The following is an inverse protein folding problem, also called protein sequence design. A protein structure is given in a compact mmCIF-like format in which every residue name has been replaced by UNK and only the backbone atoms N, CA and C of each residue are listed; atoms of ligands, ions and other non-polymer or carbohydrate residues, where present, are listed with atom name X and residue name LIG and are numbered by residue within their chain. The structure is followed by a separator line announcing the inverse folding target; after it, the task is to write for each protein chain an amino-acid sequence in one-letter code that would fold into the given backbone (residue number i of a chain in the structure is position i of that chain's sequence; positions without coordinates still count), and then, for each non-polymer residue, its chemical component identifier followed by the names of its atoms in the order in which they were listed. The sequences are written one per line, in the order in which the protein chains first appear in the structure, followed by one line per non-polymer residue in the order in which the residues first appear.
data_IF_410426106329
#
_entry.id   IF_410426106329
#
_cell.length_a   1.000
_cell.length_b   1.000
_cell.length_c   1.000
_cell.angle_alpha   90.00
_cell.angle_beta   90.00
_cell.angle_gamma   90.00
#
_symmetry.space_group_name_H-M   'P 1'
#
loop_
_entity.id
_entity.type
_entity.pdbx_description
1 polymer ?
#
# COMPACT_ATOMS: atom_id res chain seq x y z
N UNK A 1 -31.83 12.45 -30.64
CA UNK A 1 -32.71 12.40 -29.04
C UNK A 1 -33.09 11.14 -28.99
N UNK A 2 -32.62 10.35 -28.19
CA UNK A 2 -32.92 9.36 -27.37
C UNK A 2 -32.50 9.56 -26.19
N UNK A 3 -33.56 8.87 -24.68
CA UNK A 3 -33.60 9.41 -23.44
C UNK A 3 -32.48 8.30 -22.99
N UNK A 4 -31.41 8.68 -22.68
CA UNK A 4 -30.56 7.78 -21.88
C UNK A 4 -31.61 7.61 -20.24
N UNK A 5 -32.74 6.74 -20.30
CA UNK A 5 -33.17 6.54 -18.58
C UNK A 5 -31.99 6.29 -17.64
N UNK A 6 -31.69 6.92 -16.68
CA UNK A 6 -30.94 7.32 -15.95
C UNK A 6 -31.62 5.95 -14.63
N UNK A 7 -31.54 4.31 -15.03
CA UNK A 7 -31.79 3.48 -14.09
C UNK A 7 -30.89 4.11 -12.64
N UNK A 8 -31.31 4.66 -11.85
CA UNK A 8 -30.89 4.94 -10.79
C UNK A 8 -31.08 3.40 -9.87
N UNK A 9 -30.79 2.68 -10.14
CA UNK A 9 -30.71 1.64 -8.95
C UNK A 9 -30.03 1.90 -7.77
N UNK A 10 -30.64 2.35 -6.72
CA UNK A 10 -30.40 2.96 -5.49
C UNK A 10 -29.05 1.73 -5.24
N UNK A 11 -27.85 2.49 -5.14
CA UNK A 11 -26.71 1.44 -5.02
C UNK A 11 -26.59 1.58 -3.31
N UNK A 12 -26.83 0.18 -2.40
CA UNK A 12 -27.08 -0.06 -1.17
C UNK A 12 -26.02 0.77 -0.23
N UNK A 13 -25.94 1.05 0.99
CA UNK A 13 -25.59 1.85 1.27
C UNK A 13 -24.42 0.68 2.18
N UNK A 14 -22.99 1.26 1.94
CA UNK A 14 -21.56 0.36 2.62
C UNK A 14 -22.33 -0.05 3.70
N UNK A 15 -21.86 -1.32 4.08
CA UNK A 15 -22.21 -2.18 5.72
C UNK A 15 -21.27 -1.90 6.48
N UNK A 16 -20.91 -1.08 7.16
CA UNK A 16 -19.77 -0.40 8.05
C UNK A 16 -19.92 -1.23 9.05
N UNK A 17 -20.60 -1.27 9.97
CA UNK A 17 -21.43 -1.98 11.37
C UNK A 17 -21.31 -3.52 10.68
N UNK A 18 -21.48 -4.02 9.93
CA UNK A 18 -21.11 -5.65 9.75
C UNK A 18 -19.90 -5.97 9.10
N UNK A 19 -19.31 -4.85 8.60
CA UNK A 19 -17.50 -4.87 8.60
C UNK A 19 -17.21 -4.99 9.87
N UNK A 20 -17.21 -4.37 10.62
CA UNK A 20 -16.39 -3.51 12.20
C UNK A 20 -16.74 -4.78 12.69
N UNK A 21 -17.52 -5.31 12.68
CA UNK A 21 -18.32 -6.19 13.31
C UNK A 21 -16.89 -7.66 13.14
N UNK A 22 -16.51 -8.08 11.97
CA UNK A 22 -15.35 -8.84 11.55
C UNK A 22 -14.14 -8.91 12.07
N UNK A 23 -13.84 -7.32 12.91
CA UNK A 23 -12.39 -7.11 13.30
C UNK A 23 -12.40 -7.41 14.64
N UNK A 24 -12.02 -8.15 15.17
CA UNK A 24 -11.61 -8.33 16.97
C UNK A 24 -11.37 -7.12 17.66
N UNK A 25 -10.56 -6.74 17.13
CA UNK A 25 -9.38 -5.83 17.71
C UNK A 25 -10.34 -4.58 18.53
N UNK A 26 -11.21 -4.32 17.71
CA UNK A 26 -12.21 -3.12 17.50
C UNK A 26 -13.40 -3.01 18.16
N UNK A 27 -13.94 -4.63 18.31
CA UNK A 27 -15.05 -4.79 19.09
C UNK A 27 -14.23 -4.83 20.83
N UNK A 28 -13.27 -5.37 21.05
CA UNK A 28 -12.23 -5.07 22.67
C UNK A 28 -11.68 -3.80 22.55
N UNK A 29 -11.94 -2.77 21.70
CA UNK A 29 -11.30 -1.59 22.11
C UNK A 29 -12.04 -0.41 23.13
N UNK A 30 -13.42 -0.65 23.03
CA UNK A 30 -14.04 -0.07 23.77
C UNK A 30 -14.52 0.89 23.49
N UNK A 31 -14.59 2.57 23.43
CA UNK A 31 -14.70 4.15 23.73
C UNK A 31 -13.05 4.34 22.75
N UNK A 32 -12.12 3.73 22.51
CA UNK A 32 -11.23 3.97 21.51
C UNK A 32 -11.53 3.74 19.82
N UNK A 33 -11.05 5.26 19.56
CA UNK A 33 -10.69 5.32 18.28
C UNK A 33 -9.87 5.33 17.40
N UNK A 34 -9.63 4.38 16.55
CA UNK A 34 -8.68 3.89 15.77
C UNK A 34 -8.24 4.69 14.20
N UNK A 35 -7.34 5.61 14.56
CA UNK A 35 -7.26 6.64 12.89
C UNK A 35 -5.70 6.37 12.56
N UNK A 36 -4.39 5.15 13.07
CA UNK A 36 -3.52 5.54 12.22
C UNK A 36 -3.32 4.28 11.66
N UNK A 37 -4.65 3.61 10.94
CA UNK A 37 -4.26 2.65 9.67
C UNK A 37 -3.26 2.49 8.45
N UNK A 38 -2.47 3.99 8.57
CA UNK A 38 -1.56 4.20 7.69
C UNK A 38 0.17 3.54 8.05
N UNK A 39 -0.13 3.21 9.29
CA UNK A 39 0.85 2.58 10.16
C UNK A 39 0.64 1.12 10.13
N UNK A 40 -0.28 0.44 10.05
CA UNK A 40 -0.57 -0.98 10.26
C UNK A 40 -2.43 -1.05 10.80
N UNK A 41 -3.17 -1.63 9.65
CA UNK A 41 -4.48 -2.16 9.94
C UNK A 41 -5.11 -2.91 11.07
N UNK A 42 -6.06 -3.05 11.48
CA UNK A 42 -6.35 -4.00 12.21
C UNK A 42 -7.18 -5.62 11.19
N UNK A 43 -7.28 -6.67 11.83
CA UNK A 43 -7.50 -7.46 11.53
C UNK A 43 -8.53 -8.32 11.44
N UNK A 44 -8.78 -9.15 10.27
CA UNK A 44 -10.49 -9.87 10.70
C UNK A 44 -10.31 -11.03 11.02
N UNK A 45 -11.27 -11.53 12.06
CA UNK A 45 -11.36 -12.98 12.42
C UNK A 45 -10.90 -13.69 11.53
N UNK A 46 -11.30 -13.92 10.60
CA UNK A 46 -11.15 -14.84 9.88
C UNK A 46 -9.18 -15.26 9.39
N UNK A 47 -8.76 -13.97 9.54
CA UNK A 47 -7.30 -14.07 9.13
C UNK A 47 -6.52 -14.41 10.47
N UNK A 48 -7.22 -14.34 11.07
CA UNK A 48 -6.63 -14.94 13.27
C UNK A 48 -6.88 -16.51 13.14
N UNK A 49 -7.87 -16.80 12.40
CA UNK A 49 -8.53 -18.20 12.27
C UNK A 49 -7.15 -19.22 11.43
N UNK A 50 -7.26 -18.61 10.56
CA UNK A 50 -6.18 -19.11 9.85
C UNK A 50 -4.84 -19.50 9.82
N UNK A 51 -4.11 -18.10 10.43
CA UNK A 51 -2.65 -18.18 11.02
C UNK A 51 -2.72 -19.43 12.85
N UNK A 52 -4.00 -19.46 12.72
CA UNK A 52 -4.23 -20.06 14.19
C UNK A 52 -4.20 -21.53 13.53
N UNK A 53 -4.95 -22.16 13.09
CA UNK A 53 -5.27 -22.89 12.23
C UNK A 53 -3.77 -23.47 11.78
N UNK A 54 -2.95 -22.98 11.01
CA UNK A 54 -1.70 -23.13 10.31
C UNK A 54 -1.05 -23.66 11.25
N UNK A 55 -0.66 -23.36 12.58
CA UNK A 55 0.04 -23.27 14.00
C UNK A 55 -0.32 -24.63 14.27
N UNK A 56 -1.49 -24.68 14.62
CA UNK A 56 -1.63 -25.77 15.22
C UNK A 56 -1.99 -27.03 14.40
N UNK A 57 -2.83 -27.07 13.31
CA UNK A 57 -2.96 -28.05 12.42
C UNK A 57 -1.81 -28.98 11.95
N UNK A 58 -1.07 -28.14 11.13
CA UNK A 58 -0.12 -28.38 10.21
C UNK A 58 1.51 -27.42 10.38
N UNK A 59 2.01 -27.27 11.35
CA UNK A 59 2.91 -26.35 11.60
C UNK A 59 3.95 -26.92 11.16
N UNK A 60 4.34 -27.31 10.20
CA UNK A 60 5.51 -28.46 9.68
C UNK A 60 6.59 -27.43 8.56
N UNK A 61 7.76 -28.51 7.98
CA UNK A 61 8.38 -27.74 6.47
C UNK A 61 7.90 -28.81 5.63
N UNK A 62 7.88 -27.68 4.28
CA UNK A 62 7.51 -28.15 3.29
C UNK A 62 8.39 -29.21 2.69
N UNK A 63 8.22 -29.76 1.09
CA UNK A 63 8.46 -30.39 0.09
C UNK A 63 8.56 -31.62 1.00
N UNK A 64 7.94 -32.53 2.03
CA UNK A 64 7.94 -33.71 2.79
C UNK A 64 6.59 -34.41 1.82
N UNK A 65 7.18 -35.46 2.17
CA UNK A 65 5.84 -36.58 1.34
C UNK A 65 4.79 -36.57 2.19
N UNK A 66 4.74 -36.31 3.75
CA UNK A 66 3.93 -36.78 4.48
C UNK A 66 2.31 -35.94 4.40
N UNK A 67 1.14 -36.35 4.78
CA UNK A 67 -0.24 -35.15 4.94
C UNK A 67 0.32 -34.11 5.12
N UNK A 68 0.38 -33.42 6.58
CA UNK A 68 0.98 -32.16 6.39
C UNK A 68 1.73 -31.75 5.75
N UNK A 69 2.75 -31.56 5.61
CA UNK A 69 3.74 -31.03 4.72
C UNK A 69 3.35 -30.90 3.24
N UNK A 70 2.24 -31.59 2.86
CA UNK A 70 1.88 -31.47 1.42
C UNK A 70 0.55 -30.01 1.62
N UNK A 71 -0.33 -30.54 3.03
CA UNK A 71 -1.00 -28.79 3.32
C UNK A 71 -0.57 -27.89 3.36
N UNK A 72 0.90 -27.61 3.77
CA UNK A 72 1.72 -26.52 3.40
C UNK A 72 2.10 -26.11 2.84
N UNK A 73 2.29 -27.15 1.55
CA UNK A 73 2.70 -26.34 0.17
C UNK A 73 1.27 -26.24 -0.75
N UNK A 74 0.04 -26.76 -0.41
CA UNK A 74 -1.20 -26.42 -0.33
C UNK A 74 -1.70 -24.73 -0.60
N UNK A 75 -1.23 -24.59 0.61
CA UNK A 75 -1.64 -23.47 1.58
C UNK A 75 -0.61 -22.23 1.13
N UNK A 76 0.21 -22.25 0.61
CA UNK A 76 0.96 -21.46 -0.50
C UNK A 76 0.82 -21.44 -1.59
N UNK A 77 0.52 -22.24 -2.35
CA UNK A 77 -0.50 -22.12 -3.76
C UNK A 77 -1.71 -21.57 -3.75
N UNK A 78 -2.78 -21.77 -2.69
CA UNK A 78 -3.61 -20.93 -2.41
C UNK A 78 -3.50 -19.56 -2.73
N UNK A 79 -2.70 -19.13 -0.99
CA UNK A 79 -2.23 -18.03 -1.28
C UNK A 79 -1.76 -16.66 -2.07
N UNK A 80 -1.22 -17.98 -3.02
CA UNK A 80 -0.50 -17.27 -4.58
C UNK A 80 -1.41 -17.13 -5.49
N UNK A 81 -2.32 -17.86 -5.51
CA UNK A 81 -3.22 -17.43 -6.68
C UNK A 81 -4.41 -16.41 -5.74
N UNK A 82 -4.38 -16.60 -4.50
CA UNK A 82 -5.25 -15.36 -4.15
C UNK A 82 -4.67 -13.80 -4.20
N UNK A 83 -3.34 -14.02 -4.53
CA UNK A 83 -2.50 -12.87 -4.44
C UNK A 83 -2.65 -12.40 -5.76
N UNK A 84 -2.05 -13.65 -6.80
CA UNK A 84 -2.36 -12.80 -8.31
C UNK A 84 -3.50 -12.63 -8.25
N UNK A 85 -5.22 -12.93 -8.03
CA UNK A 85 -6.24 -12.17 -8.19
C UNK A 85 -5.90 -10.88 -7.77
N UNK A 86 -6.13 -10.62 -6.59
CA UNK A 86 -5.62 -9.56 -5.78
C UNK A 86 -5.47 -8.51 -6.33
N UNK A 87 -4.43 -8.66 -7.25
CA UNK A 87 -3.87 -8.12 -8.36
C UNK A 87 -3.43 -8.14 -9.79
N UNK A 88 -4.56 -8.50 -10.00
CA UNK A 88 -4.67 -8.92 -11.72
C UNK A 88 -3.30 -9.73 -12.16
N UNK A 89 -2.33 -9.90 -11.25
CA UNK A 89 -1.24 -10.97 -12.11
C UNK A 89 -1.84 -11.91 -13.58
N UNK A 90 -1.04 -11.43 -14.43
CA UNK A 90 -0.77 -12.88 -15.67
C UNK A 90 -1.02 -14.23 -14.95
N UNK A 91 -0.12 -14.66 -13.41
CA UNK A 91 0.29 -15.75 -13.52
C UNK A 91 0.56 -15.77 -11.90
N UNK A 92 0.23 -17.47 -11.07
CA UNK A 92 0.61 -16.73 -9.78
C UNK A 92 2.48 -16.97 -9.90
N UNK A 93 2.76 -17.84 -10.46
CA UNK A 93 4.11 -17.43 -10.41
C UNK A 93 5.20 -16.47 -10.50
N UNK A 94 4.39 -15.50 -10.90
CA UNK A 94 4.72 -14.00 -10.56
C UNK A 94 4.83 -13.27 -9.01
N UNK A 95 4.44 -14.06 -8.35
CA UNK A 95 4.37 -14.06 -6.61
C UNK A 95 4.99 -14.27 -6.17
N UNK A 96 5.84 -13.48 -4.97
CA UNK A 96 7.02 -14.19 -4.33
C UNK A 96 6.60 -13.39 -2.87
N UNK A 97 6.82 -14.71 -1.68
CA UNK A 97 6.08 -14.27 -0.45
C UNK A 97 7.19 -13.82 0.31
N UNK A 98 7.77 -13.10 1.53
CA UNK A 98 8.28 -13.31 2.58
C UNK A 98 7.82 -11.98 3.50
N UNK A 99 9.28 -11.47 4.22
CA UNK A 99 9.16 -10.70 5.18
C UNK A 99 8.47 -9.61 5.14
N UNK A 100 8.26 -8.40 5.00
CA UNK A 100 7.89 -7.32 4.22
C UNK A 100 8.62 -6.69 2.82
N UNK A 101 7.50 -5.35 2.52
CA UNK A 101 8.06 -4.83 1.40
C UNK A 101 9.15 -4.08 1.60
N UNK A 102 9.83 -3.74 2.50
CA UNK A 102 11.39 -3.02 2.60
C UNK A 102 12.31 -4.08 2.43
N UNK A 103 12.05 -5.40 2.39
CA UNK A 103 13.10 -5.99 2.61
C UNK A 103 13.34 -6.54 1.12
N UNK A 104 12.08 -6.76 0.27
CA UNK A 104 11.99 -6.94 -1.34
C UNK A 104 12.16 -5.68 -2.11
N UNK A 105 12.44 -4.32 -1.44
CA UNK A 105 12.80 -3.52 -2.44
C UNK A 105 14.28 -3.75 -2.21
N UNK A 106 14.70 -3.61 -0.95
CA UNK A 106 16.62 -4.18 -1.06
C UNK A 106 17.05 -5.23 -1.67
N UNK A 107 16.00 -6.71 -1.52
CA UNK A 107 16.77 -7.77 -2.43
C UNK A 107 16.74 -7.28 -3.78
N UNK A 108 15.37 -6.62 -4.32
CA UNK A 108 15.30 -5.94 -6.11
C UNK A 108 16.51 -4.68 -6.30
N UNK A 109 16.72 -4.37 -5.32
CA UNK A 109 18.09 -3.33 -5.15
C UNK A 109 18.91 -3.97 -5.59
N UNK A 110 19.60 -4.83 -4.87
CA UNK A 110 20.82 -5.34 -4.65
C UNK A 110 21.27 -6.06 -6.32
N UNK A 111 19.87 -6.94 -6.78
CA UNK A 111 19.77 -7.42 -8.07
C UNK A 111 19.86 -6.64 -9.09
N UNK A 112 19.27 -5.48 -8.88
CA UNK A 112 19.50 -3.74 -9.92
C UNK A 112 20.95 -3.92 -10.01
N UNK A 113 21.40 -3.47 -9.11
CA UNK A 113 23.40 -2.97 -8.83
C UNK A 113 23.66 -3.93 -9.61
N UNK A 114 24.04 -4.92 -9.42
CA UNK A 114 24.34 -6.10 -10.06
C UNK A 114 24.34 -6.17 -11.35
N UNK A 115 23.13 -5.36 -12.26
CA UNK A 115 22.91 -5.20 -13.49
C UNK A 115 23.64 -4.25 -13.80
N UNK A 116 23.93 -3.19 -13.19
CA UNK A 116 24.09 -1.91 -13.73
C UNK A 116 25.81 -2.01 -13.96
N UNK A 117 26.61 -3.26 -14.11
CA UNK A 117 27.68 -3.84 -14.88
C UNK A 117 28.39 -3.00 -16.36
N UNK A 118 29.16 -2.32 -16.04
CA UNK A 118 29.78 -1.25 -17.58
C UNK A 118 30.17 -2.02 -18.93
N UNK A 119 29.93 -3.35 -18.46
CA UNK A 119 30.37 -4.13 -19.96
C UNK A 119 29.03 -4.47 -21.20
N UNK A 120 29.58 -3.76 -22.23
CA UNK A 120 29.11 -4.32 -23.68
C UNK A 120 27.30 -3.72 -23.94
N UNK A 121 26.78 -3.00 -23.60
CA UNK A 121 25.22 -2.44 -24.42
C UNK A 121 24.87 -1.22 -23.60
N UNK A 122 25.39 -0.16 -23.90
CA UNK A 122 24.54 1.30 -23.12
C UNK A 122 24.46 1.16 -21.94
N UNK A 123 25.28 2.74 -21.53
CA UNK A 123 25.28 2.81 -19.78
C UNK A 123 24.14 2.89 -19.47
N UNK A 124 23.16 2.14 -19.20
CA UNK A 124 21.65 2.36 -18.50
C UNK A 124 21.78 2.88 -16.66
N UNK A 125 22.52 3.38 -16.36
CA UNK A 125 23.45 4.23 -15.08
C UNK A 125 21.84 4.52 -14.37
N UNK A 126 20.94 5.31 -14.92
CA UNK A 126 19.99 6.97 -14.21
C UNK A 126 18.65 5.98 -13.51
N UNK A 127 18.79 6.59 -12.16
CA UNK A 127 17.35 5.73 -11.33
C UNK A 127 16.69 7.12 -11.50
N UNK A 128 15.33 7.09 -11.46
CA UNK A 128 14.41 8.13 -11.17
C UNK A 128 13.80 7.83 -10.06
N UNK A 129 14.00 8.30 -9.03
CA UNK A 129 13.42 8.37 -7.59
C UNK A 129 12.42 9.61 -7.30
N UNK A 130 11.54 9.44 -6.16
CA UNK A 130 10.58 11.11 -5.67
C UNK A 130 10.60 11.47 -4.57
N UNK A 131 10.69 12.92 -3.98
CA UNK A 131 10.81 13.50 -2.66
C UNK A 131 9.52 12.91 -2.03
N UNK A 132 8.69 11.75 -2.60
CA UNK A 132 7.23 11.73 -1.83
C UNK A 132 6.97 10.50 -1.20
N UNK A 133 7.99 9.66 -1.69
CA UNK A 133 8.26 8.44 -1.34
C UNK A 133 8.18 7.94 0.10
N UNK A 134 8.45 6.72 0.80
CA UNK A 134 8.58 6.15 2.02
C UNK A 134 10.50 6.05 1.66
N UNK A 135 10.86 6.16 3.08
CA UNK A 135 12.15 6.25 2.64
C UNK A 135 13.04 4.72 2.47
N UNK A 136 12.45 3.41 2.75
CA UNK A 136 12.47 2.43 2.74
C UNK A 136 12.37 2.44 0.81
N UNK A 137 11.65 2.67 -0.28
CA UNK A 137 12.15 2.91 -1.36
C UNK A 137 13.11 4.63 -1.96
N UNK A 138 13.50 4.93 -1.49
CA UNK A 138 14.78 5.89 -1.69
C UNK A 138 16.06 5.37 -1.24
N UNK A 139 16.17 5.27 0.27
CA UNK A 139 17.37 4.61 0.81
C UNK A 139 18.26 3.76 0.39
N UNK A 140 17.59 2.52 0.12
CA UNK A 140 17.82 1.63 -0.73
C UNK A 140 18.43 1.60 -1.90
N UNK A 141 17.88 2.58 -3.20
CA UNK A 141 18.22 3.06 -4.22
C UNK A 141 19.60 3.80 -4.20
N UNK A 142 19.44 4.93 -3.55
CA UNK A 142 20.25 5.66 -2.91
C UNK A 142 21.98 4.86 -2.57
N UNK A 143 21.88 3.45 -2.28
CA UNK A 143 23.03 2.60 -2.18
C UNK A 143 23.98 2.30 -2.91
N UNK A 144 22.88 2.15 -4.04
CA UNK A 144 23.66 1.89 -5.02
C UNK A 144 24.59 3.14 -6.03
N UNK A 145 24.91 4.23 -5.56
CA UNK A 145 25.78 5.26 -5.84
C UNK A 145 27.14 4.59 -6.08
N UNK A 146 27.34 3.56 -5.09
CA UNK A 146 28.14 2.64 -5.19
C UNK A 146 28.39 1.69 -6.05
N UNK A 147 27.79 1.23 -7.07
CA UNK A 147 27.78 0.67 -8.17
C UNK A 147 27.31 1.63 -9.48
N UNK A 148 27.66 2.93 -8.96
CA UNK A 148 27.62 3.99 -10.18
C UNK A 148 26.18 4.61 -10.64
N UNK A 149 25.54 4.06 -10.15
CA UNK A 149 23.94 4.47 -10.23
C UNK A 149 23.85 5.95 -10.32
N UNK A 150 23.16 6.74 -10.91
CA UNK A 150 23.11 8.37 -11.26
C UNK A 150 21.66 8.47 -10.92
N UNK A 151 20.92 9.51 -9.93
CA UNK A 151 19.83 9.71 -9.56
C UNK A 151 19.16 10.87 -10.20
N UNK A 152 17.96 10.70 -10.80
CA UNK A 152 17.39 12.17 -10.91
C UNK A 152 15.94 11.77 -9.80
N UNK A 153 15.84 13.04 -9.30
CA UNK A 153 14.74 13.41 -8.51
C UNK A 153 13.39 13.94 -9.28
N UNK A 154 12.38 12.87 -9.28
CA UNK A 154 10.75 13.61 -9.67
C UNK A 154 10.41 14.21 -8.44
N UNK A 155 9.96 15.45 -8.57
CA UNK A 155 9.78 16.08 -7.46
C UNK A 155 7.81 16.47 -7.34
N UNK A 156 7.25 16.18 -5.87
CA UNK A 156 6.24 16.55 -6.06
C UNK A 156 5.97 17.81 -5.83
N UNK A 157 4.89 18.70 -6.66
CA UNK A 157 4.00 20.13 -6.60
C UNK A 157 3.86 20.71 -5.59
N UNK A 158 3.51 21.49 -5.67
CA UNK A 158 3.23 22.35 -4.59
C UNK A 158 1.55 21.92 -4.38
N UNK A 159 1.00 21.84 -5.14
CA UNK A 159 -0.59 20.94 -4.80
C UNK A 159 -0.64 19.28 -4.67
N UNK A 160 0.67 18.89 -4.32
CA UNK A 160 0.68 17.89 -3.11
C UNK A 160 0.78 16.45 -4.20
N UNK A 161 0.98 16.77 -5.58
CA UNK A 161 1.36 15.47 -6.25
C UNK A 161 2.44 15.66 -7.30
N UNK A 162 2.48 14.31 -7.93
CA UNK A 162 3.78 14.06 -8.92
C UNK A 162 2.95 14.12 -9.72
N UNK A 163 3.53 15.19 -11.43
CA UNK A 163 3.17 15.50 -12.67
C UNK A 163 3.97 14.92 -13.29
N UNK A 164 3.04 14.30 -14.38
CA UNK A 164 3.80 13.01 -15.21
C UNK A 164 4.46 13.88 -16.29
N UNK A 165 4.16 15.09 -16.56
CA UNK A 165 5.13 15.96 -17.11
C UNK A 165 6.15 16.71 -17.25
N UNK A 166 6.50 16.48 -15.86
CA UNK A 166 7.77 16.70 -14.83
C UNK A 166 8.88 15.29 -14.97
N UNK A 167 8.33 14.16 -15.08
CA UNK A 167 9.07 13.02 -15.38
C UNK A 167 9.77 12.65 -16.73
N UNK A 168 8.41 13.32 -17.91
CA UNK A 168 9.17 13.12 -19.34
C UNK A 168 10.53 13.72 -19.39
N UNK A 169 11.20 15.17 -18.92
CA UNK A 169 12.31 15.58 -19.21
C UNK A 169 13.02 14.93 -18.24
N UNK A 170 13.11 13.90 -17.17
CA UNK A 170 14.36 13.03 -16.26
C UNK A 170 14.63 11.40 -17.17
N UNK A 171 13.87 11.53 -17.91
CA UNK A 171 13.99 9.81 -18.33
C UNK A 171 14.67 9.98 -19.64
N UNK A 172 15.69 8.93 -19.95
CA UNK A 172 16.61 9.06 -20.94
C UNK A 172 17.34 7.31 -21.42
N UNK A 173 17.06 7.40 -22.78
CA UNK A 173 17.78 6.15 -23.10
C UNK A 173 18.99 5.23 -22.13
N UNK A 174 19.37 6.25 -21.38
CA UNK A 174 20.46 5.88 -20.26
C UNK A 174 19.76 5.08 -18.75
N UNK A 175 18.14 5.61 -18.71
CA UNK A 175 17.33 5.20 -17.65
C UNK A 175 17.57 3.82 -17.24
N UNK A 176 17.60 2.97 -16.28
CA UNK A 176 17.45 2.15 -15.89
C UNK A 176 15.88 1.84 -15.75
N UNK A 177 15.45 2.36 -14.66
CA UNK A 177 14.68 2.21 -13.52
C UNK A 177 13.87 3.69 -13.26
N UNK A 178 12.96 3.79 -13.15
CA UNK A 178 11.93 4.24 -12.60
C UNK A 178 10.87 4.09 -10.90
N UNK A 179 11.39 4.34 -9.85
CA UNK A 179 10.93 4.17 -8.82
C UNK A 179 10.32 4.88 -8.01
N UNK A 180 8.92 4.13 -7.88
CA UNK A 180 7.81 5.65 -6.97
C UNK A 180 6.78 4.73 -6.70
N UNK A 181 6.19 5.05 -5.53
CA UNK A 181 5.17 4.91 -4.83
C UNK A 181 3.93 5.17 -5.81
N UNK A 182 2.98 4.28 -5.45
CA UNK A 182 1.30 4.06 -5.61
C UNK A 182 0.80 5.56 -5.04
N UNK A 183 1.28 5.27 -4.03
CA UNK A 183 0.24 6.26 -3.00
C UNK A 183 0.82 7.14 -1.68
N UNK A 184 1.34 8.27 -1.34
CA UNK A 184 2.15 8.56 -0.72
C UNK A 184 1.37 8.40 0.84
N UNK A 185 2.47 7.92 1.72
CA UNK A 185 1.76 7.22 3.15
C UNK A 185 1.45 8.16 3.84
N UNK A 186 2.24 9.42 3.55
CA UNK A 186 2.35 10.64 4.42
C UNK A 186 0.99 11.43 4.35
N UNK A 187 0.86 12.00 3.04
CA UNK A 187 -0.09 12.58 2.46
C UNK A 187 -1.33 12.44 1.90
N UNK A 188 -1.71 10.74 1.82
CA UNK A 188 -2.68 10.20 0.58
C UNK A 188 -2.47 10.80 -0.47
N UNK A 189 -1.83 10.94 -1.52
CA UNK A 189 -2.03 11.67 -2.44
C UNK A 189 -1.41 10.30 -3.62
N UNK A 190 -2.21 10.28 -4.58
CA UNK A 190 -1.96 9.06 -5.73
C UNK A 190 -1.40 9.35 -6.59
N UNK A 191 -0.55 8.35 -6.85
CA UNK A 191 -0.15 8.55 -8.70
C UNK A 191 -0.25 8.14 -9.68
N UNK A 192 0.08 8.88 -11.24
CA UNK A 192 -0.56 7.72 -11.67
C UNK A 192 0.48 7.25 -12.51
N UNK A 193 0.67 6.18 -11.97
CA UNK A 193 1.42 5.01 -12.13
C UNK A 193 1.42 3.93 -13.90
N UNK A 194 -0.04 4.66 -14.27
CA UNK A 194 -0.22 3.95 -15.78
C UNK A 194 0.80 4.69 -17.23
N UNK A 195 0.57 5.66 -16.43
CA UNK A 195 1.28 7.21 -17.27
C UNK A 195 3.08 7.19 -17.02
N UNK A 196 3.37 6.54 -15.98
CA UNK A 196 4.49 6.52 -15.22
C UNK A 196 5.19 5.33 -16.19
N UNK A 197 4.66 4.24 -16.16
CA UNK A 197 5.31 3.15 -16.91
C UNK A 197 5.24 3.68 -18.49
N UNK A 198 3.95 4.07 -19.57
CA UNK A 198 3.92 4.51 -20.32
C UNK A 198 5.25 5.35 -20.82
N UNK A 199 5.51 6.21 -19.51
CA UNK A 199 6.84 7.45 -20.22
C UNK A 199 8.15 5.97 -19.92
N UNK A 200 8.46 5.84 -18.71
CA UNK A 200 9.09 4.52 -18.96
C UNK A 200 9.93 3.81 -19.72
N UNK A 201 8.68 2.65 -20.15
CA UNK A 201 8.78 2.00 -21.22
C UNK A 201 9.22 2.82 -22.64
N UNK A 202 8.49 3.73 -23.12
CA UNK A 202 9.29 4.46 -23.70
C UNK A 202 11.02 4.91 -24.54
N UNK A 203 11.66 4.60 -23.13
CA UNK A 203 12.65 4.46 -23.22
C UNK A 203 13.66 3.28 -23.24
N UNK A 204 13.04 2.58 -22.76
CA UNK A 204 13.38 0.92 -22.24
C UNK A 204 13.47 0.94 -20.65
N UNK A 205 13.12 1.58 -19.88
CA UNK A 205 13.54 1.50 -18.64
C UNK A 205 12.25 0.48 -17.66
N UNK A 206 12.82 0.45 -16.41
CA UNK A 206 11.84 -0.84 -15.74
C UNK A 206 10.93 0.28 -14.27
N UNK A 207 10.32 0.08 -14.44
CA UNK A 207 9.35 0.31 -13.10
C UNK A 207 9.10 -0.38 -11.99
N UNK A 208 9.32 0.31 -10.82
CA UNK A 208 9.47 -0.38 -9.68
C UNK A 208 8.29 0.02 -8.60
N UNK A 209 7.03 -0.20 -8.23
CA UNK A 209 6.01 0.06 -7.21
C UNK A 209 5.71 0.05 -6.44
N UNK A 210 5.82 1.29 -4.96
CA UNK A 210 5.75 0.53 -3.98
C UNK A 210 4.18 0.73 -3.83
N UNK A 211 3.40 -0.24 -3.28
CA UNK A 211 1.96 -0.42 -3.27
C UNK A 211 1.44 -0.55 -1.62
N UNK A 212 2.70 -0.35 -1.04
CA UNK A 212 2.27 -0.87 0.52
C UNK A 212 0.95 0.20 0.75
N UNK A 213 0.98 1.37 0.62
CA UNK A 213 0.07 2.11 1.53
C UNK A 213 -1.47 2.26 0.55
N UNK A 214 -1.52 1.51 -0.93
CA UNK A 214 -2.91 1.94 -1.29
C UNK A 214 -3.18 0.68 -1.35
N UNK A 215 -2.50 -0.46 -1.29
CA UNK A 215 -3.35 -1.60 -0.95
C UNK A 215 -4.80 -1.57 -0.28
N UNK A 216 -4.95 -1.15 0.87
CA UNK A 216 -6.13 -1.28 1.33
C UNK A 216 -7.60 -0.51 0.77
N UNK A 217 -6.56 0.38 -0.13
CA UNK A 217 -7.62 1.71 -0.64
C UNK A 217 -8.13 1.86 -1.47
N UNK A 218 -7.77 1.00 -2.65
CA UNK A 218 -8.14 1.01 -4.39
C UNK A 218 -7.66 -0.66 -5.00
N UNK A 219 -8.08 -0.80 -6.08
CA UNK A 219 -7.80 -1.84 -7.12
C UNK A 219 -6.42 -1.80 -7.51
N UNK A 220 -5.12 -3.11 -6.82
CA UNK A 220 -4.44 -3.11 -7.69
C UNK A 220 -4.75 -4.15 -9.53
N UNK A 221 -4.15 -3.40 -10.15
CA UNK A 221 -3.98 -4.21 -11.63
C UNK A 221 -2.90 -3.97 -12.27
N UNK A 222 -1.83 -4.53 -12.10
CA UNK A 222 -0.60 -4.77 -12.63
C UNK A 222 -0.28 -4.96 -14.06
N UNK A 223 -1.80 -5.14 -14.45
CA UNK A 223 -2.02 -5.26 -16.01
C UNK A 223 -1.96 -4.08 -16.66
N UNK A 224 -3.18 -3.36 -15.97
CA UNK A 224 -2.94 -2.01 -16.44
C UNK A 224 -1.94 -1.09 -16.12
N UNK A 225 -1.74 -1.16 -15.04
CA UNK A 225 -0.45 0.04 -14.95
C UNK A 225 0.89 -0.57 -15.60
N UNK A 226 1.03 -1.63 -16.01
CA UNK A 226 1.86 -1.79 -16.73
C UNK A 226 3.47 -1.75 -16.19
N UNK A 227 3.31 -1.90 -14.75
CA UNK A 227 4.61 -2.06 -14.05
C UNK A 227 5.68 -3.14 -13.84
N UNK A 228 6.84 -3.60 -13.61
CA UNK A 228 7.46 -4.47 -14.12
C UNK A 228 8.09 -4.99 -12.42
N UNK A 229 8.00 -4.07 -11.26
CA UNK A 229 7.82 -4.52 -10.28
C UNK A 229 6.90 -4.19 -9.63
N UNK A 230 6.45 -4.55 -8.45
CA UNK A 230 5.57 -4.36 -7.27
C UNK A 230 5.40 -5.15 -5.84
N UNK A 231 5.80 -4.25 -5.08
CA UNK A 231 6.04 -4.98 -3.71
C UNK A 231 4.66 -4.40 -2.84
N UNK A 232 4.17 -4.94 -1.49
CA UNK A 232 3.16 -4.50 -0.76
C UNK A 232 3.34 -5.16 0.99
N UNK A 233 2.89 -4.52 1.58
CA UNK A 233 2.97 -5.70 3.19
C UNK A 233 1.96 -5.82 3.67
N UNK A 234 1.83 -7.18 4.45
CA UNK A 234 -0.06 -7.38 4.55
C UNK A 234 -0.37 -7.35 5.67
N UNK A 235 0.61 -6.27 6.80
CA UNK A 235 -0.15 -5.47 7.95
C UNK A 235 -1.00 -4.35 7.26
N UNK A 236 -0.51 -3.39 6.43
CA UNK A 236 -1.43 -2.57 5.97
C UNK A 236 -2.69 -3.02 5.06
N UNK A 237 -2.93 -4.48 4.57
CA UNK A 237 -3.87 -5.12 3.63
C UNK A 237 -4.74 -6.10 4.42
N UNK A 238 -4.79 -5.60 5.97
CA UNK A 238 -5.45 -6.30 6.91
C UNK A 238 -5.04 -7.79 6.78
N UNK A 239 -4.11 -8.21 6.58
CA UNK A 239 -3.15 -10.00 6.51
C UNK A 239 -2.12 -9.32 8.17
N UNK A 240 -1.46 -10.43 8.66
CA UNK A 240 -0.62 -10.83 9.72
C UNK A 240 1.03 -9.65 8.91
N UNK A 241 1.99 -9.43 9.60
CA UNK A 241 2.90 -9.02 9.12
C UNK A 241 3.94 -10.12 8.13
N UNK A 242 3.96 -9.51 6.64
CA UNK A 242 4.59 -10.52 6.10
C UNK A 242 4.62 -9.74 4.97
N UNK A 243 4.82 -10.00 3.88
CA UNK A 243 5.23 -9.04 2.18
C UNK A 243 5.00 -10.01 0.59
N UNK A 244 4.88 -9.81 0.16
CA UNK A 244 4.83 -10.00 -1.53
C UNK A 244 5.58 -9.31 -2.38
N UNK A 245 6.06 -9.59 -3.23
CA UNK A 245 6.86 -9.13 -4.35
C UNK A 245 5.93 -9.71 -5.73
N UNK A 246 5.02 -8.72 -6.64
CA UNK A 246 4.84 -9.03 -8.32
C UNK A 246 5.95 -8.67 -8.72
N UNK A 247 6.82 -9.66 -9.68
CA UNK A 247 7.20 -8.80 -11.00
C UNK A 247 6.81 -9.84 -11.95
N UNK A 248 7.17 -9.12 -13.11
CA UNK A 248 6.97 -9.75 -14.28
C UNK A 248 7.79 -10.92 -15.10
N UNK A 249 7.29 -12.28 -14.87
CA UNK A 249 7.81 -13.19 -14.73
C UNK A 249 9.05 -13.31 -15.06
N UNK A 250 9.70 -13.28 -16.53
CA UNK A 250 11.05 -12.95 -17.19
C UNK A 250 11.83 -11.89 -16.28
N UNK A 251 11.36 -10.90 -15.87
CA UNK A 251 12.09 -9.79 -15.21
C UNK A 251 12.90 -9.99 -13.81
N UNK A 252 11.66 -11.27 -13.42
CA UNK A 252 12.29 -12.04 -12.19
C UNK A 252 13.36 -12.71 -12.31
N UNK A 253 13.09 -13.67 -13.80
CA UNK A 253 13.67 -14.67 -14.22
C UNK A 253 15.51 -13.82 -14.35
N UNK A 254 15.43 -12.92 -15.06
CA UNK A 254 16.99 -12.28 -15.10
C UNK A 254 17.42 -11.27 -13.59
N UNK A 255 16.43 -11.09 -13.07
CA UNK A 255 17.42 -10.23 -12.05
C UNK A 255 18.15 -11.16 -10.60
N UNK A 256 18.84 -11.16 -10.48
CA UNK A 256 20.25 -11.91 -9.60
C UNK A 256 19.83 -11.90 -8.02
N UNK A 257 19.87 -12.38 -7.69
CA UNK A 257 18.95 -13.11 -6.22
C UNK A 257 19.92 -13.86 -5.56
N UNK A 258 20.53 -13.54 -4.19
CA UNK A 258 20.83 -14.80 -3.39
C UNK A 258 20.00 -15.82 -2.99
N UNK A 259 20.08 -17.31 -3.39
CA UNK A 259 19.34 -18.32 -3.69
C UNK A 259 20.48 -19.49 -2.94
N UNK A 260 20.36 -20.14 -2.20
CA UNK A 260 21.01 -21.39 -2.12
C UNK A 260 21.11 -22.45 -3.37
N UNK A 261 22.16 -23.19 -3.65
CA UNK A 261 22.51 -23.93 -4.31
C UNK A 261 21.93 -24.78 -5.26
N UNK A 262 20.63 -25.23 -4.28
CA UNK A 262 19.90 -26.17 -4.48
C UNK A 262 18.26 -25.59 -5.10
N UNK A 263 18.03 -24.28 -4.70
CA UNK A 263 17.00 -23.69 -4.94
C UNK A 263 17.26 -23.30 -6.50
N UNK A 264 15.77 -23.92 -7.13
CA UNK A 264 15.89 -23.69 -8.84
C UNK A 264 15.99 -22.20 -8.73
N UNK A 265 16.64 -21.62 -10.18
CA UNK A 265 16.67 -20.53 -10.77
C UNK A 265 15.70 -20.16 -11.47
N UNK A 266 14.49 -19.96 -11.07
CA UNK A 266 12.90 -19.55 -11.51
C UNK A 266 12.41 -18.84 -10.45
N UNK A 267 11.26 -17.82 -10.84
CA UNK A 267 10.69 -17.54 -10.06
C UNK A 267 9.43 -18.74 -9.75
N UNK A 268 9.41 -18.45 -8.36
CA UNK A 268 9.15 -17.27 -7.89
C UNK A 268 10.61 -17.93 -6.57
N UNK A 269 10.82 -18.58 -6.48
CA UNK A 269 11.67 -19.74 -5.78
C UNK A 269 13.11 -19.18 -5.52
N UNK A 270 13.84 -18.47 -6.61
CA UNK A 270 14.94 -18.03 -6.57
C UNK A 270 15.06 -16.39 -5.98
N UNK A 271 13.36 -15.49 -5.46
CA UNK A 271 13.37 -14.86 -4.46
C UNK A 271 12.93 -15.17 -3.17
N UNK A 272 12.38 -16.76 -3.11
CA UNK A 272 11.74 -17.12 -1.45
C UNK A 272 12.96 -17.80 -0.92
N UNK A 273 14.20 -17.23 -0.35
CA UNK A 273 15.07 -17.64 -0.25
C UNK A 273 14.82 -18.16 1.25
N UNK A 274 15.25 -19.37 1.31
CA UNK A 274 15.07 -20.13 2.83
C UNK A 274 13.60 -20.46 3.75
N UNK A 275 13.41 -21.15 4.95
CA UNK A 275 12.39 -21.47 4.63
C UNK A 275 11.89 -19.12 5.52
N UNK A 276 10.44 -19.21 5.04
CA UNK A 276 9.94 -18.22 5.32
C UNK A 276 8.41 -18.52 6.33
N UNK A 277 7.16 -17.24 6.41
CA UNK A 277 5.99 -17.45 7.21
C UNK A 277 4.98 -17.92 6.71
N UNK A 278 4.78 -19.46 6.54
CA UNK A 278 4.06 -19.93 6.06
C UNK A 278 2.82 -19.62 6.33
N UNK A 279 2.52 -19.74 7.74
CA UNK A 279 1.55 -19.03 8.79
C UNK A 279 0.73 -17.70 8.26
N UNK A 280 1.48 -16.84 8.50
CA UNK A 280 1.41 -15.35 7.76
C UNK A 280 1.08 -15.48 6.30
N UNK A 281 1.10 -16.27 5.09
CA UNK A 281 1.10 -16.79 3.91
C UNK A 281 -0.41 -17.20 4.01
N UNK A 282 -0.94 -17.94 5.03
CA UNK A 282 -2.34 -18.18 5.39
C UNK A 282 -3.07 -17.27 5.37
N UNK A 283 -2.37 -15.97 6.36
CA UNK A 283 -3.07 -15.15 6.99
C UNK A 283 -3.56 -14.70 5.22
N UNK A 284 -2.39 -13.61 4.92
CA UNK A 284 -2.58 -13.19 3.69
C UNK A 284 -3.87 -14.02 2.40
N UNK A 285 -3.79 -14.71 2.43
CA UNK A 285 -4.60 -15.82 1.98
C UNK A 285 -6.18 -15.39 2.46
N UNK A 286 -6.54 -15.78 3.73
CA UNK A 286 -7.90 -14.95 4.27
C UNK A 286 -8.20 -13.75 4.07
N UNK A 287 -7.01 -12.98 3.81
CA UNK A 287 -7.32 -11.39 3.82
C UNK A 287 -7.90 -10.92 2.49
N UNK A 288 -7.30 -11.83 1.63
CA UNK A 288 -7.83 -11.60 0.32
C UNK A 288 -9.32 -12.09 -0.24
N UNK A 289 -9.33 -13.35 0.64
CA UNK A 289 -10.66 -14.40 0.58
C UNK A 289 -11.88 -13.11 1.57
N UNK A 290 -11.59 -12.64 2.44
CA UNK A 290 -12.42 -11.42 3.58
C UNK A 290 -12.91 -10.05 2.17
N UNK A 291 -12.03 -9.87 2.01
CA UNK A 291 -11.96 -8.97 0.64
C UNK A 291 -12.80 -9.31 -0.72
N UNK A 292 -12.71 -10.87 -0.75
CA UNK A 292 -13.77 -11.11 -2.24
C UNK A 292 -15.14 -11.20 -1.59
N UNK A 293 -14.68 -11.57 0.30
CA UNK A 293 -16.01 -11.48 0.86
C UNK A 293 -16.96 -10.29 0.52
N UNK A 294 -16.34 -9.18 0.69
CA UNK A 294 -16.81 -8.06 1.05
C UNK A 294 -17.73 -7.61 -0.34
N UNK A 295 -16.78 -8.20 -1.91
CA UNK A 295 -18.22 -7.70 -3.22
C UNK A 295 -19.30 -8.85 -3.49
N UNK A 296 -18.85 -10.01 -2.74
CA UNK A 296 -19.96 -11.31 -2.99
C UNK A 296 -21.03 -10.55 -1.89
N UNK A 297 -21.19 -10.16 -0.99
CA UNK A 297 -21.94 -9.84 -0.21
C UNK A 297 -22.73 -8.31 -0.80
N UNK A 298 -21.97 -7.62 -1.11
CA UNK A 298 -22.72 -6.45 -1.51
C UNK A 298 -23.19 -6.60 -3.07
N UNK A 299 -23.07 -7.47 -3.59
CA UNK A 299 -23.63 -8.32 -5.18
C UNK A 299 -25.28 -8.98 -5.28
N UNK A 300 -26.23 -8.67 -5.81
CA UNK A 300 -27.49 -9.04 -6.23
C UNK A 300 -27.16 -10.72 -6.76
N UNK A 301 -26.20 -11.20 -7.37
CA UNK A 301 -25.94 -12.43 -7.97
C UNK A 301 -24.62 -13.40 -7.52
N UNK A 302 -25.06 -14.17 -7.47
CA UNK A 302 -24.46 -15.21 -6.81
C UNK A 302 -23.08 -15.49 -7.55
N UNK A 303 -22.89 -15.48 -9.40
CA UNK A 303 -22.78 -15.72 -10.41
C UNK A 303 -21.29 -15.02 -10.93
N UNK A 304 -20.67 -14.76 -9.65
CA UNK A 304 -19.25 -14.08 -10.13
C UNK A 304 -17.85 -15.19 -10.10
N UNK A 305 -16.95 -14.83 -10.32
CA UNK A 305 -15.25 -14.78 -10.19
C UNK A 305 -14.58 -14.65 -9.37
N UNK A 306 -14.06 -15.16 -8.64
CA UNK A 306 -13.31 -15.12 -7.61
C UNK A 306 -12.76 -13.44 -7.76
N UNK A 307 -12.30 -13.01 -8.41
CA UNK A 307 -11.70 -11.56 -9.50
C UNK A 307 -13.03 -10.62 -9.39
N UNK A 308 -13.90 -11.02 -9.93
CA UNK A 308 -15.11 -9.91 -10.09
C UNK A 308 -15.41 -9.29 -8.84
N UNK A 309 -16.10 -10.30 -7.53
CA UNK A 309 -15.99 -10.36 -5.93
C UNK A 309 -14.59 -9.38 -5.50
N UNK A 310 -13.80 -9.66 -5.69
CA UNK A 310 -12.62 -8.72 -5.14
C UNK A 310 -12.61 -7.29 -5.70
N UNK A 311 -12.87 -7.37 -7.13
CA UNK A 311 -13.29 -5.86 -7.73
C UNK A 311 -14.27 -5.45 -7.50
N UNK A 312 -15.69 -5.53 -7.20
CA UNK A 312 -16.61 -4.88 -6.38
C UNK A 312 -16.17 -5.01 -4.97
N UNK A 313 -15.45 -5.49 -4.31
CA UNK A 313 -15.33 -5.47 -2.86
C UNK A 313 -14.56 -3.85 -3.00
N UNK A 314 -13.50 -3.83 -3.40
CA UNK A 314 -12.34 -3.30 -3.60
C UNK A 314 -13.14 -1.44 -4.36
N UNK A 315 -14.24 -1.92 -5.07
CA UNK A 315 -14.63 -0.62 -5.56
C UNK A 315 -15.67 0.01 -4.63
N UNK A 316 -16.56 -0.70 -3.98
CA UNK A 316 -17.20 -0.37 -2.86
C UNK A 316 -16.35 0.45 -1.73
N UNK A 317 -15.26 -0.42 -1.03
CA UNK A 317 -14.51 0.11 -0.12
C UNK A 317 -13.82 1.84 -0.53
N UNK A 318 -13.00 1.67 -2.19
CA UNK A 318 -13.02 2.61 -2.11
C UNK A 318 -14.06 3.92 -2.13
N UNK A 319 -15.30 3.93 -2.94
CA UNK A 319 -16.19 4.68 -2.58
C UNK A 319 -16.60 4.99 -1.42
N UNK A 320 -16.88 3.94 -0.52
CA UNK A 320 -16.97 4.17 1.00
C UNK A 320 -15.99 5.09 1.61
N UNK A 321 -14.62 5.00 1.58
CA UNK A 321 -13.72 5.64 1.99
C UNK A 321 -13.43 7.05 1.17
N UNK A 322 -14.00 7.61 0.10
CA UNK A 322 -14.36 8.99 -0.52
C UNK A 322 -14.93 9.53 0.38
N UNK A 323 -16.25 8.76 0.83
CA UNK A 323 -16.96 9.47 1.72
C UNK A 323 -16.80 10.29 3.23
N UNK A 324 -15.49 9.10 3.33
CA UNK A 324 -15.07 9.22 4.93
C UNK A 324 -13.84 10.30 4.63
N UNK A 325 -13.32 10.48 3.46
CA UNK A 325 -12.09 11.35 3.31
C UNK A 325 -12.94 12.68 2.91
N UNK A 326 -14.10 12.93 2.62
CA UNK A 326 -14.57 14.50 2.25
C UNK A 326 -15.09 14.62 3.67
N UNK A 327 -15.49 13.80 3.94
CA UNK A 327 -15.95 14.27 5.97
C UNK A 327 -14.65 14.88 6.48
N UNK A 328 -13.55 14.16 6.95
CA UNK A 328 -12.36 14.08 7.62
C UNK A 328 -11.78 15.74 6.85
N UNK A 329 -12.00 15.59 5.82
CA UNK A 329 -11.32 17.23 5.00
C UNK A 329 -12.74 18.75 5.46
N UNK A 330 -13.63 17.81 5.23
CA UNK A 330 -14.45 18.99 6.08
C UNK A 330 -14.30 19.63 7.50
N UNK A 331 -13.85 18.51 8.43
CA UNK A 331 -14.08 18.44 9.42
C UNK A 331 -12.10 19.52 9.84
N UNK A 332 -11.56 18.70 9.03
CA UNK A 332 -10.09 19.79 9.05
C UNK A 332 -9.97 21.02 9.23
N UNK A 333 -10.66 21.43 8.11
CA UNK A 333 -11.27 22.59 7.45
C UNK A 333 -11.78 23.32 8.37
N UNK A 334 -12.48 23.37 8.87
CA UNK A 334 -13.62 23.93 10.41
C UNK A 334 -12.61 23.60 11.61
N UNK A 335 -11.64 23.14 11.51
CA UNK A 335 -10.64 23.31 12.75
C UNK A 335 -9.04 24.22 12.03
N UNK A 336 -9.20 24.47 11.50
CA UNK A 336 -8.35 25.60 10.76
C UNK A 336 -7.03 24.93 10.45
N UNK A 337 -7.07 23.57 9.94
CA UNK A 337 -6.00 22.99 9.74
C UNK A 337 -5.59 23.19 8.55
N UNK A 338 -4.02 23.36 8.69
CA UNK A 338 -2.99 23.40 7.54
C UNK A 338 -2.72 21.84 6.88
N UNK A 339 -3.15 21.51 5.87
CA UNK A 339 -3.84 19.75 4.99
C UNK A 339 -2.57 20.00 4.37
N UNK A 340 -1.54 19.16 4.17
CA UNK A 340 -0.44 18.81 2.96
C UNK A 340 -1.20 17.65 2.41
N UNK A 341 -0.91 17.89 1.20
CA UNK A 341 -1.20 16.97 0.15
C UNK A 341 -2.65 17.58 -0.76
N UNK A 342 -3.00 16.73 -0.97
CA UNK A 342 -4.54 17.09 -2.22
C UNK A 342 -5.63 17.65 -1.07
N UNK A 343 -5.77 19.03 -1.04
CA UNK A 343 -7.21 19.41 -0.20
C UNK A 343 -8.58 20.03 -0.87
N UNK A 344 -8.64 20.01 -1.93
CA UNK A 344 -9.44 20.62 -2.78
C UNK A 344 -10.53 18.98 -2.70
N UNK A 345 -11.86 19.62 -2.46
CA UNK A 345 -13.25 18.62 -2.52
C UNK A 345 -12.91 18.16 -4.06
N UNK A 346 -13.06 18.58 -5.20
CA UNK A 346 -13.12 18.85 -6.56
C UNK A 346 -12.14 17.14 -6.93
N UNK A 347 -11.09 17.31 -6.19
CA UNK A 347 -9.91 16.13 -6.38
C UNK A 347 -9.84 15.21 -5.44
N UNK A 348 -10.93 15.35 -4.65
CA UNK A 348 -11.09 14.18 -3.71
C UNK A 348 -10.25 12.33 -4.11
N UNK A 349 -10.62 12.34 -5.24
CA UNK A 349 -10.42 11.33 -6.03
C UNK A 349 -8.79 10.98 -6.14
N UNK A 350 -8.36 12.11 -6.27
CA UNK A 350 -6.93 12.04 -6.67
C UNK A 350 -5.96 11.24 -5.26
N UNK A 351 -6.51 11.38 -3.77
CA UNK A 351 -6.27 10.72 -2.53
C UNK A 351 -6.97 9.29 -1.84
N UNK A 352 -6.29 8.86 -0.95
CA UNK A 352 -6.75 8.19 -0.12
C UNK A 352 -6.67 8.75 1.02
N UNK A 353 -7.53 8.36 2.29
CA UNK A 353 -8.34 8.49 3.41
C UNK A 353 -7.11 8.76 4.34
N UNK A 354 -6.07 9.52 3.67
CA UNK A 354 -4.67 9.54 5.10
C UNK A 354 -4.20 10.73 4.43
N UNK A 355 -4.49 11.45 5.86
CA UNK A 355 -4.31 13.11 5.92
C UNK A 355 -3.44 13.41 7.10
N UNK A 356 -2.12 14.42 6.45
CA UNK A 356 -1.29 14.86 7.15
C UNK A 356 -1.52 16.34 7.29
N UNK A 357 -1.36 17.17 8.40
CA UNK A 357 -1.86 18.23 8.67
C UNK A 357 -1.06 18.85 10.22
N UNK A 358 -1.26 20.03 10.01
CA UNK A 358 -0.55 21.19 11.32
C UNK A 358 -1.91 22.14 12.15
N UNK A 359 -1.73 22.13 13.11
CA UNK A 359 -2.69 23.90 13.18
C UNK A 359 -2.08 24.88 13.80
N UNK A 360 -2.15 25.89 13.12
CA UNK A 360 -1.28 26.97 13.70
C UNK A 360 0.08 26.82 14.05
N UNK A 361 0.30 26.95 15.45
CA UNK A 361 1.82 26.90 15.71
C UNK A 361 1.48 25.98 16.84
N UNK A 362 0.82 25.61 17.17
CA UNK A 362 0.76 24.10 17.69
C UNK A 362 1.41 22.51 17.63
N UNK A 363 2.07 22.26 18.75
CA UNK A 363 2.85 21.18 18.29
C UNK A 363 2.05 19.72 18.40
N UNK A 364 2.56 19.56 16.95
CA UNK A 364 1.91 18.11 16.76
C UNK A 364 1.91 16.87 17.60
N UNK A 365 3.11 16.87 18.44
CA UNK A 365 3.00 15.92 19.55
C UNK A 365 2.08 16.36 20.55
N UNK A 366 2.32 17.62 21.06
CA UNK A 366 1.47 17.33 21.86
C UNK A 366 -0.46 17.61 21.67
N UNK A 367 -0.58 17.73 20.15
CA UNK A 367 -1.73 17.54 19.82
C UNK A 367 -2.35 16.01 20.00
N UNK A 368 -1.44 14.96 19.80
CA UNK A 368 -1.34 14.13 19.40
C UNK A 368 -0.85 13.10 20.67
N UNK A 369 -0.67 13.67 21.70
CA UNK A 369 -0.59 13.16 23.65
C UNK A 369 -1.94 13.86 23.72
N UNK A 370 -2.72 14.90 23.75
CA UNK A 370 -3.72 14.81 24.19
C UNK A 370 -4.59 14.15 23.41
N UNK A 371 -4.94 13.83 22.24
CA UNK A 371 -5.76 13.05 21.42
C UNK A 371 -5.56 11.41 21.66
N UNK A 372 -4.58 11.13 22.38
CA UNK A 372 -4.19 9.66 23.12
C UNK A 372 -5.12 9.51 24.32
N UNK A 373 -4.69 10.86 25.47
CA UNK A 373 -5.49 11.23 26.37
C UNK A 373 -7.10 10.68 26.71
N UNK A 374 -7.47 11.20 25.31
CA UNK A 374 -9.34 11.39 24.80
C UNK A 374 -9.13 9.73 24.09
N UNK A 375 -8.64 8.89 24.16
CA UNK A 375 -8.74 7.34 23.37
C UNK A 375 -8.48 7.71 22.16
N UNK A 376 -8.17 8.19 21.35
CA UNK A 376 -8.08 8.54 19.74
C UNK A 376 -6.88 8.32 19.68
N UNK A 377 -6.15 7.06 18.62
CA UNK A 377 -5.12 6.99 18.24
C UNK A 377 -4.92 7.94 16.96
N UNK A 378 -3.71 8.49 16.63
CA UNK A 378 -2.64 8.78 15.80
C UNK A 378 -1.52 8.82 15.38
N UNK A 379 -1.26 9.24 14.98
CA UNK A 379 0.56 9.48 14.68
C UNK A 379 0.70 10.96 14.42
N UNK A 380 2.23 11.38 15.37
CA UNK A 380 3.00 12.61 14.80
C UNK A 380 4.36 12.12 14.05
N UNK A 381 5.14 13.09 13.89
CA UNK A 381 6.99 13.22 13.69
C UNK A 381 6.96 13.46 11.85
N UNK A 382 7.92 12.46 11.12
CA UNK A 382 8.34 12.47 9.97
C UNK A 382 7.86 11.37 9.17
N UNK A 383 7.15 10.41 9.66
CA UNK A 383 6.42 9.26 9.37
C UNK A 383 7.14 8.53 7.97
N UNK A 384 8.85 8.63 8.33
CA UNK A 384 9.08 7.37 7.67
C UNK A 384 9.71 8.48 5.89
N UNK A 385 9.42 9.50 6.06
CA UNK A 385 9.24 10.42 4.63
C UNK A 385 9.96 12.01 4.90
N UNK A 386 11.44 11.61 5.13
CA UNK A 386 12.58 13.01 5.48
C UNK A 386 12.91 13.82 4.28
N UNK A 387 12.66 13.72 3.06
CA UNK A 387 12.86 14.21 1.83
C UNK A 387 10.87 14.74 1.89
N UNK A 388 10.13 14.27 1.78
CA UNK A 388 8.88 14.81 1.62
C UNK A 388 8.32 16.04 2.86
N UNK A 389 8.93 15.73 4.09
CA UNK A 389 9.07 16.49 5.21
C UNK A 389 9.87 18.07 5.25
N UNK A 390 11.02 17.69 4.40
CA UNK A 390 12.20 19.17 3.79
C UNK A 390 11.42 19.67 3.11
N UNK A 391 10.10 18.97 1.68
CA UNK A 391 9.58 19.97 0.84
C UNK A 391 8.67 20.56 1.14
N UNK A 392 7.80 19.91 2.49
CA UNK A 392 7.15 20.65 2.89
C UNK A 392 7.37 21.63 4.37
N UNK A 393 8.72 22.20 3.76
CA UNK A 393 9.57 23.26 5.15
C UNK A 393 9.20 22.47 6.14
N UNK A 394 8.99 21.08 6.66
CA UNK A 394 8.81 20.54 8.04
C UNK A 394 10.09 20.15 8.66
N UNK A 395 10.04 20.74 9.81
CA UNK A 395 11.09 19.77 10.53
C UNK A 395 11.21 18.52 11.02
N UNK A 396 12.14 17.61 10.85
CA UNK A 396 12.50 16.20 11.38
C UNK A 396 11.61 15.94 12.58
N UNK A 397 11.93 16.78 13.56
CA UNK A 397 11.83 16.72 14.70
C UNK A 397 10.25 16.53 15.42
N UNK A 398 9.56 17.75 14.58
CA UNK A 398 8.33 17.59 14.71
C UNK A 398 7.74 17.34 13.76
N UNK A 399 7.81 16.95 12.28
CA UNK A 399 7.01 16.98 11.32
C UNK A 399 5.66 17.33 11.31
N UNK A 400 4.56 16.83 10.93
CA UNK A 400 3.06 16.62 11.24
C UNK A 400 2.50 15.58 12.29
N UNK A 401 0.88 15.82 12.11
CA UNK A 401 0.29 14.97 12.24
C UNK A 401 0.02 14.31 11.26
N UNK A 402 -0.66 13.04 11.35
CA UNK A 402 -1.20 11.99 10.44
C UNK A 402 -2.56 11.46 11.05
N UNK A 403 -3.59 11.39 10.37
CA UNK A 403 -4.51 10.70 10.91
C UNK A 403 -4.93 9.74 9.20
N UNK A 404 -5.51 8.61 9.66
CA UNK A 404 -5.74 7.64 8.11
C UNK A 404 -6.97 7.00 8.74
N UNK A 405 -8.03 6.76 7.94
CA UNK A 405 -9.02 5.80 7.82
C UNK A 405 -8.95 4.94 6.75
N UNK A 406 -9.58 3.60 7.15
CA UNK A 406 -10.15 2.50 6.34
C UNK A 406 -11.63 2.78 6.29
N UNK A 407 -11.67 1.10 5.21
CA UNK A 407 -13.44 0.85 5.22
C UNK A 407 -14.16 0.89 6.58
N UNK A 408 -13.36 0.36 7.76
CA UNK A 408 -13.65 -0.06 8.64
C UNK A 408 -14.02 1.12 9.87
N UNK A 409 -13.84 2.53 9.24
CA UNK A 409 -13.62 3.44 10.42
C UNK A 409 -15.21 4.19 9.58
N UNK A 410 -16.14 4.83 10.28
CA UNK A 410 -17.21 5.73 10.25
C UNK A 410 -16.91 7.17 10.26
N UNK A 411 -18.23 7.47 9.97
CA UNK A 411 -18.60 9.06 10.20
C UNK A 411 -18.49 9.67 11.52
N UNK A 412 -18.86 9.18 12.47
CA UNK A 412 -19.37 9.17 13.89
C UNK A 412 -17.68 8.66 14.49
N UNK A 413 -17.11 8.24 13.89
CA UNK A 413 -15.71 8.90 14.50
C UNK A 413 -14.98 9.55 13.63
N UNK A 414 -14.96 9.89 12.99
CA UNK A 414 -14.64 11.33 12.03
C UNK A 414 -15.04 12.42 13.02
N UNK A 415 -16.31 12.39 13.24
CA UNK A 415 -17.09 13.60 14.28
C UNK A 415 -16.63 13.43 15.48
N UNK A 416 -16.55 12.74 16.02
CA UNK A 416 -15.83 12.58 17.51
C UNK A 416 -13.61 13.09 17.66
N UNK A 417 -13.32 12.82 16.22
CA UNK A 417 -11.89 13.10 16.23
C UNK A 417 -12.42 14.50 16.36
N UNK A 418 -13.28 15.68 14.76
CA UNK A 418 -13.33 16.66 15.25
C UNK A 418 -13.46 17.50 16.35
N UNK A 419 -14.56 17.04 17.29
CA UNK A 419 -14.83 17.49 18.90
C UNK A 419 -13.74 17.48 19.79
N UNK A 420 -12.70 16.20 19.50
CA UNK A 420 -11.46 16.06 20.64
C UNK A 420 -10.64 17.12 19.78
N UNK A 421 -10.42 17.67 18.47
CA UNK A 421 -9.46 18.26 18.01
C UNK A 421 -9.91 19.83 18.20
N UNK A 422 -11.07 20.43 18.63
CA UNK A 422 -11.37 21.75 18.21
C UNK A 422 -11.57 21.63 20.42
N UNK A 423 -11.66 20.75 21.12
CA UNK A 423 -11.43 21.14 22.25
C UNK A 423 -9.79 21.01 22.49
N UNK A 424 -8.89 20.52 22.20
CA UNK A 424 -7.35 19.93 21.79
C UNK A 424 -7.39 21.83 21.86
N UNK A 425 -7.31 21.88 20.49
CA UNK A 425 -7.63 23.94 19.96
C UNK A 425 -7.68 24.85 21.03
N UNK A 426 -8.58 24.54 21.66
CA UNK A 426 -9.10 25.51 22.74
C UNK A 426 -8.48 25.73 24.04
N UNK A 427 -7.97 24.43 24.44
CA UNK A 427 -7.06 23.96 25.25
C UNK A 427 -5.74 24.53 25.05
N UNK A 428 -5.08 24.67 24.48
CA UNK A 428 -3.78 24.51 23.77
C UNK A 428 -3.38 25.97 23.17
N UNK A 429 -4.05 26.95 22.43
CA UNK A 429 -4.14 28.39 22.14
C UNK A 429 -4.61 29.16 23.76
#
# INVERSE_FOLDING_TARGET
MNKHQTDNASAAAFPVDAIRAMFPALQRAGDFIFLDNAAGAQIPQSVLDAVTNHLVSHNVQRGGRYGRSVTVDQSVADARESVALLINAYSPAEICFGMNATSFIRLVSLGIGQMLVKDTEGERDEIVITDMDHDANIATWLALESAGAKFKWWRMREDGNLHVDDLRPLVSERTRLVACTVTAHSIGSIVDVASVAEIAHAVGAEVFLDCVHYGPHGLIDVQAWDCDYLVCSGYKNFSPHMGFLWGRFETLKRLPTFREDFIPDEPPYKVEAGTFIYENVSGMDAAVQYLELIGRNLAPSNNRSRRDNIVAGMGAIRDYELLLAREMLAVLKGCGAIIYGVSEEARIHERVPTFCFNIGKLSPQRIVEEMAEMQIGIRDGHMYAPRLMKRLNLSMDSGAIRASLVHYNTIDEVHRFGKALRAIIAKLS
#
